data_IF_802076625497
#
_entry.id   IF_802076625497
#
_cell.length_a   1.000
_cell.length_b   1.000
_cell.length_c   1.000
_cell.angle_alpha   90.00
_cell.angle_beta   90.00
_cell.angle_gamma   90.00
#
_symmetry.space_group_name_H-M   'P 1'
#
loop_
_entity.id
_entity.type
_entity.pdbx_description
1 polymer ?
#
# COMPACT_ATOMS: atom_id res chain seq x y z
N UNK A 1 27.98 -3.55 -21.25
CA UNK A 1 27.98 -4.07 -20.18
C UNK A 1 27.22 -5.18 -19.98
N UNK A 2 27.73 -6.50 -20.10
CA UNK A 2 26.19 -7.13 -20.50
C UNK A 2 25.39 -7.63 -19.01
N UNK A 3 24.19 -7.38 -18.93
CA UNK A 3 23.50 -7.36 -18.33
C UNK A 3 23.41 -9.06 -18.06
N UNK A 4 23.49 -9.74 -17.09
CA UNK A 4 23.78 -10.97 -17.53
C UNK A 4 22.02 -11.18 -16.68
N UNK A 5 21.29 -11.51 -17.86
CA UNK A 5 19.72 -11.95 -17.72
C UNK A 5 19.12 -12.88 -17.14
N UNK A 6 18.46 -12.80 -15.82
CA UNK A 6 17.89 -13.97 -15.40
C UNK A 6 17.50 -15.08 -15.58
N UNK A 7 18.02 -15.85 -15.82
CA UNK A 7 17.08 -17.22 -16.57
C UNK A 7 15.95 -17.48 -16.57
N UNK A 8 15.02 -17.08 -15.47
CA UNK A 8 14.00 -17.03 -15.36
C UNK A 8 12.81 -16.41 -15.48
N UNK A 9 13.69 -15.04 -16.25
CA UNK A 9 13.10 -13.87 -16.80
C UNK A 9 12.25 -14.66 -18.22
N UNK A 10 13.04 -15.09 -19.00
CA UNK A 10 12.56 -15.50 -20.44
C UNK A 10 11.58 -16.32 -20.46
N UNK A 11 11.66 -17.04 -19.53
CA UNK A 11 10.86 -18.38 -19.06
C UNK A 11 9.25 -17.75 -19.16
N UNK A 12 9.51 -17.08 -18.14
CA UNK A 12 7.77 -16.33 -17.51
C UNK A 12 7.51 -15.67 -19.21
N UNK A 13 8.20 -14.72 -19.48
CA UNK A 13 8.10 -13.96 -21.12
C UNK A 13 7.36 -14.75 -21.94
N UNK A 14 7.99 -15.96 -22.20
CA UNK A 14 7.35 -17.47 -22.85
C UNK A 14 6.13 -17.90 -22.68
N UNK A 15 5.66 -18.27 -21.37
CA UNK A 15 4.94 -18.83 -20.90
C UNK A 15 3.96 -18.02 -21.29
N UNK A 16 3.93 -16.81 -20.33
CA UNK A 16 2.86 -15.33 -21.06
C UNK A 16 2.83 -14.93 -22.24
N UNK A 17 3.28 -15.21 -23.04
CA UNK A 17 3.10 -15.07 -24.91
C UNK A 17 2.29 -16.63 -25.30
N UNK A 18 2.98 -17.08 -24.77
CA UNK A 18 2.46 -18.70 -25.39
C UNK A 18 0.48 -18.72 -24.19
N UNK A 19 0.37 -18.70 -23.43
CA UNK A 19 -0.88 -18.39 -22.17
C UNK A 19 -2.10 -17.23 -22.85
N UNK A 20 -1.84 -16.61 -24.33
CA UNK A 20 -2.32 -15.37 -24.44
C UNK A 20 -2.61 -14.55 -23.83
N UNK A 21 -1.98 -13.91 -22.59
CA UNK A 21 -2.20 -13.17 -21.66
C UNK A 21 -2.27 -11.77 -22.10
N UNK A 22 -3.18 -10.86 -22.17
CA UNK A 22 -3.76 -9.90 -23.02
C UNK A 22 -2.97 -8.62 -22.50
N UNK A 23 -2.78 -7.74 -23.95
CA UNK A 23 -1.45 -7.06 -24.00
C UNK A 23 -1.66 -6.44 -22.66
N UNK A 24 -0.13 -5.96 -22.35
CA UNK A 24 0.12 -4.77 -20.77
C UNK A 24 -0.47 -5.96 -20.02
N UNK A 25 -0.97 -6.85 -19.38
CA UNK A 25 -0.46 -8.08 -17.97
C UNK A 25 0.59 -8.48 -18.27
N UNK A 26 1.59 -8.52 -19.29
CA UNK A 26 2.95 -9.17 -19.77
C UNK A 26 3.20 -8.41 -18.86
N UNK A 27 3.66 -7.15 -18.88
CA UNK A 27 4.63 -5.98 -18.68
C UNK A 27 4.89 -5.89 -16.96
N UNK A 28 3.22 -6.01 -16.36
CA UNK A 28 2.74 -6.29 -15.44
C UNK A 28 3.65 -7.59 -14.56
N UNK A 29 3.48 -8.53 -15.15
CA UNK A 29 3.99 -10.29 -14.50
C UNK A 29 5.19 -10.08 -14.82
N UNK A 30 5.96 -9.99 -16.20
CA UNK A 30 7.39 -9.93 -16.34
C UNK A 30 8.52 -9.31 -14.93
N UNK A 31 7.79 -7.55 -14.89
CA UNK A 31 8.39 -6.51 -13.70
C UNK A 31 7.93 -7.21 -12.67
N UNK A 32 6.92 -7.87 -12.07
CA UNK A 32 7.09 -8.48 -10.90
C UNK A 32 7.52 -9.41 -10.60
N UNK A 33 7.76 -10.57 -11.43
CA UNK A 33 8.37 -11.72 -11.40
C UNK A 33 10.26 -11.35 -11.52
N UNK A 34 10.35 -10.52 -12.14
CA UNK A 34 11.86 -9.42 -11.76
C UNK A 34 12.42 -9.24 -10.79
N UNK A 35 11.14 -8.53 -10.23
CA UNK A 35 11.77 -8.15 -8.58
C UNK A 35 11.68 -9.36 -7.52
N UNK A 36 10.81 -10.10 -7.79
CA UNK A 36 11.41 -11.43 -7.18
C UNK A 36 12.79 -12.15 -7.11
N UNK A 37 13.06 -12.57 -8.55
CA UNK A 37 14.54 -12.71 -9.23
C UNK A 37 15.24 -12.09 -8.76
N UNK A 38 15.33 -10.67 -8.45
CA UNK A 38 16.64 -9.94 -7.70
C UNK A 38 16.94 -9.81 -6.12
N UNK A 39 15.54 -10.28 -5.40
CA UNK A 39 15.66 -10.42 -4.28
C UNK A 39 15.78 -11.82 -4.08
N UNK A 40 15.27 -12.76 -4.52
CA UNK A 40 15.93 -14.28 -4.39
C UNK A 40 15.99 -15.09 -4.98
N UNK A 41 16.59 -14.65 -5.68
CA UNK A 41 17.08 -15.64 -7.14
C UNK A 41 18.73 -15.73 -7.12
N UNK A 42 19.45 -17.09 -7.48
CA UNK A 42 20.63 -16.85 -7.62
C UNK A 42 21.58 -15.91 -7.90
N UNK A 43 21.21 -14.95 -8.42
CA UNK A 43 22.08 -13.31 -8.50
C UNK A 43 21.85 -12.65 -7.88
N UNK A 44 20.82 -13.02 -6.50
CA UNK A 44 20.55 -12.28 -5.25
C UNK A 44 22.16 -12.30 -4.40
N UNK A 45 22.81 -13.59 -4.54
CA UNK A 45 23.56 -13.50 -3.96
C UNK A 45 24.85 -12.86 -3.57
N UNK A 46 25.39 -12.71 -4.87
CA UNK A 46 26.60 -12.43 -5.96
C UNK A 46 26.37 -10.05 -5.74
N UNK A 47 25.74 -10.36 -4.85
CA UNK A 47 24.78 -8.29 -5.15
C UNK A 47 25.33 -7.86 -4.09
N UNK A 48 25.43 -6.96 -3.79
CA UNK A 48 25.51 -5.75 -2.49
C UNK A 48 23.90 -5.70 -1.60
N UNK A 49 23.58 -6.53 -0.43
CA UNK A 49 21.92 -6.19 -0.64
C UNK A 49 21.46 -4.91 -0.57
N UNK A 50 21.94 -3.79 -0.63
CA UNK A 50 21.25 -2.24 -1.22
C UNK A 50 20.95 -2.05 -2.30
N UNK A 51 21.76 -2.63 -3.34
CA UNK A 51 21.76 -2.35 -4.74
C UNK A 51 20.73 -3.55 -5.62
N UNK A 52 20.37 -4.39 -4.69
CA UNK A 52 18.99 -5.65 -5.03
C UNK A 52 18.02 -5.42 -4.49
N UNK A 53 17.74 -4.51 -3.39
CA UNK A 53 16.54 -3.85 -3.09
C UNK A 53 16.47 -2.95 -4.20
N UNK A 54 17.09 -2.01 -4.44
CA UNK A 54 17.05 -0.74 -4.83
C UNK A 54 16.34 -0.92 -6.47
N UNK A 55 16.97 -1.91 -7.30
CA UNK A 55 16.76 -2.57 -8.44
C UNK A 55 14.98 -3.26 -8.52
N UNK A 56 15.30 -4.19 -7.45
CA UNK A 56 14.10 -5.06 -6.46
C UNK A 56 12.63 -3.57 -6.68
N UNK A 57 12.68 -3.00 -6.18
CA UNK A 57 11.71 -1.48 -5.72
C UNK A 57 11.60 -0.46 -6.86
N UNK A 58 12.55 -0.02 -7.88
CA UNK A 58 12.50 0.22 -9.11
C UNK A 58 11.35 -0.94 -10.24
N UNK A 59 11.66 -1.86 -10.39
CA UNK A 59 11.50 -3.41 -10.86
C UNK A 59 9.86 -2.78 -10.30
N UNK A 60 9.63 -2.99 -9.06
CA UNK A 60 7.56 -3.12 -8.96
C UNK A 60 7.34 -1.73 -8.75
N UNK A 61 7.99 -0.59 -8.79
CA UNK A 61 7.00 0.61 -9.35
C UNK A 61 6.76 0.52 -10.50
N UNK A 62 7.77 0.13 -11.47
CA UNK A 62 7.37 0.14 -12.97
C UNK A 62 6.03 -0.62 -13.07
N UNK A 63 6.05 -2.29 -12.32
CA UNK A 63 5.06 -3.27 -12.57
C UNK A 63 3.47 -2.47 -12.08
N UNK A 64 3.70 -1.68 -10.43
CA UNK A 64 2.46 -1.23 -10.16
C UNK A 64 1.94 0.06 -10.54
N UNK A 65 3.02 0.71 -11.02
CA UNK A 65 2.38 1.88 -12.92
C UNK A 65 2.11 1.15 -14.07
N UNK A 66 2.49 0.25 -14.60
CA UNK A 66 2.19 -0.55 -15.66
C UNK A 66 0.35 -1.04 -14.98
N UNK A 67 0.23 -1.63 -14.35
CA UNK A 67 -1.05 -1.97 -13.82
C UNK A 67 -1.75 -1.09 -13.44
N UNK A 68 -1.95 0.38 -12.38
CA UNK A 68 -2.38 1.35 -12.48
C UNK A 68 -2.96 1.65 -13.80
N UNK A 69 -2.60 1.97 -15.19
CA UNK A 69 -2.96 2.50 -16.12
C UNK A 69 -4.01 1.09 -16.76
N UNK A 70 -3.60 -0.19 -16.77
CA UNK A 70 -4.36 -1.00 -16.90
C UNK A 70 -5.95 -1.36 -15.81
N UNK A 71 -5.51 -1.03 -14.84
CA UNK A 71 -6.86 -1.02 -13.61
C UNK A 71 -7.81 0.44 -14.32
N UNK A 72 -7.05 1.71 -14.14
CA UNK A 72 -7.58 2.70 -14.58
C UNK A 72 -8.98 2.05 -15.92
N UNK A 73 -8.41 1.64 -17.04
CA UNK A 73 -9.44 1.23 -18.17
C UNK A 73 -9.97 0.51 -17.95
N UNK A 74 -9.87 -0.24 -16.66
CA UNK A 74 -10.95 -1.87 -16.77
C UNK A 74 -12.42 -1.46 -16.33
N UNK A 75 -13.27 -1.90 -17.10
CA UNK A 75 -14.55 -1.39 -16.76
C UNK A 75 -15.83 -3.06 -17.28
N UNK A 76 -16.01 -3.57 -16.27
CA UNK A 76 -16.07 -3.48 -14.53
C UNK A 76 -14.83 -3.29 -14.07
N UNK A 77 -14.11 -2.97 -13.44
CA UNK A 77 -12.92 -3.08 -12.35
C UNK A 77 -12.77 -3.68 -11.07
N UNK A 78 -13.88 -3.92 -10.37
CA UNK A 78 -13.81 -4.57 -8.96
C UNK A 78 -13.17 -5.79 -9.02
N UNK A 79 -13.30 -6.83 -9.63
CA UNK A 79 -12.88 -7.92 -9.78
C UNK A 79 -10.93 -8.12 -9.69
N UNK A 80 -10.66 -6.64 -10.35
CA UNK A 80 -8.92 -6.51 -10.55
C UNK A 80 -8.66 -5.57 -8.86
N UNK A 81 -9.61 -5.32 -8.14
CA UNK A 81 -9.31 -4.96 -6.49
C UNK A 81 -8.28 -5.81 -5.47
N UNK A 82 -8.60 -7.37 -5.47
CA UNK A 82 -7.09 -8.26 -4.94
C UNK A 82 -5.52 -7.63 -5.66
N UNK A 83 -5.68 -7.89 -7.16
CA UNK A 83 -4.85 -7.52 -7.12
C UNK A 83 -3.85 -6.60 -7.05
N UNK A 84 -4.82 -5.12 -7.02
CA UNK A 84 -4.47 -3.97 -6.76
C UNK A 84 -3.77 -4.51 -5.13
N UNK A 85 -4.48 -4.26 -4.58
CA UNK A 85 -4.02 -4.70 -3.15
C UNK A 85 -2.85 -5.50 -2.65
N UNK A 86 -2.79 -6.25 -3.51
CA UNK A 86 -1.60 -7.69 -3.30
C UNK A 86 -0.01 -6.70 -3.82
N UNK A 87 -0.33 -6.28 -5.18
CA UNK A 87 0.63 -5.62 -5.85
C UNK A 87 1.42 -3.97 -4.71
N UNK A 88 0.40 -3.34 -4.61
CA UNK A 88 0.63 -2.21 -4.09
C UNK A 88 1.12 -2.09 -2.32
N UNK A 89 1.19 -3.53 -1.49
CA UNK A 89 1.29 -4.02 -0.24
C UNK A 89 2.69 -4.51 -0.38
N UNK A 90 2.81 -5.04 -1.71
CA UNK A 90 4.49 -5.67 -1.71
C UNK A 90 5.40 -4.41 -1.61
N UNK A 91 4.51 -3.10 -3.18
CA UNK A 91 5.56 -2.62 -3.61
C UNK A 91 5.91 -1.81 -2.29
N UNK A 92 4.77 -1.03 -1.43
CA UNK A 92 5.57 -0.48 0.26
C UNK A 92 6.24 -1.20 0.63
N UNK A 93 6.07 -2.46 0.66
CA UNK A 93 6.78 -3.70 1.74
C UNK A 93 8.54 -3.38 1.07
N UNK A 94 8.80 -3.69 -0.26
CA UNK A 94 9.51 -3.37 -0.69
C UNK A 94 10.68 -2.11 -0.69
N UNK A 95 9.94 -1.37 -1.27
CA UNK A 95 10.34 0.10 -1.55
C UNK A 95 10.40 0.66 0.26
N UNK A 96 9.93 -0.04 1.43
CA UNK A 96 10.55 -0.03 2.73
C UNK A 96 11.83 -0.51 2.93
N UNK A 97 11.82 -1.64 2.46
CA UNK A 97 12.95 -2.44 2.54
C UNK A 97 14.46 -1.71 1.98
N UNK A 98 14.28 -1.29 0.45
CA UNK A 98 14.97 -0.40 0.53
C UNK A 98 15.71 0.65 0.62
N UNK A 99 14.48 1.55 1.17
CA UNK A 99 15.09 2.63 2.37
C UNK A 99 15.69 1.96 3.31
N UNK A 100 15.77 1.47 4.05
CA UNK A 100 16.13 0.79 4.91
C UNK A 100 17.84 0.19 4.49
N UNK A 101 17.90 -0.63 3.52
CA UNK A 101 19.04 -0.71 3.37
C UNK A 101 19.97 0.50 2.97
N UNK A 102 19.47 1.00 2.07
CA UNK A 102 19.92 2.18 1.37
C UNK A 102 20.66 3.14 2.66
N UNK A 103 19.69 3.61 4.07
CA UNK A 103 20.16 3.99 4.79
C UNK A 103 21.00 3.12 5.94
N UNK A 104 21.05 2.06 6.03
CA UNK A 104 22.11 1.20 6.37
C UNK A 104 23.91 1.24 6.09
N UNK A 105 23.42 1.09 4.41
CA UNK A 105 24.69 1.25 3.88
C UNK A 105 25.53 2.99 3.51
N UNK A 106 24.78 3.93 3.72
CA UNK A 106 24.89 5.17 3.95
C UNK A 106 25.92 5.55 5.17
N UNK A 107 26.81 6.33 5.18
CA UNK A 107 27.32 7.17 6.54
C UNK A 107 26.60 8.20 6.78
N UNK A 108 25.87 8.95 6.18
CA UNK A 108 24.88 10.00 5.77
C UNK A 108 23.85 10.13 7.08
N UNK A 109 23.99 10.71 8.33
CA UNK A 109 22.90 10.73 9.59
C UNK A 109 21.43 10.80 9.30
N UNK A 110 21.13 11.37 8.08
CA UNK A 110 19.49 11.60 7.24
C UNK A 110 19.26 10.52 6.50
N UNK A 111 18.31 9.94 7.59
CA UNK A 111 17.59 9.23 6.19
C UNK A 111 17.02 9.32 5.44
N UNK A 112 17.28 8.41 4.36
CA UNK A 112 16.29 8.75 2.76
C UNK A 112 15.29 8.06 2.60
N UNK A 113 14.19 8.41 2.47
CA UNK A 113 13.07 7.97 2.12
C UNK A 113 12.57 7.89 0.69
N UNK A 114 13.53 7.97 -0.10
CA UNK A 114 13.06 8.44 -1.88
C UNK A 114 11.88 7.06 -2.79
N UNK A 115 12.10 5.84 -1.95
CA UNK A 115 10.89 4.48 -2.71
C UNK A 115 9.93 4.70 -2.14
N UNK A 116 10.00 5.37 -0.66
CA UNK A 116 8.54 5.15 -0.04
C UNK A 116 7.79 6.44 -0.14
N UNK A 117 8.53 7.74 -0.84
CA UNK A 117 7.81 8.76 -1.60
C UNK A 117 7.43 8.24 -2.91
N UNK A 118 8.35 7.55 -3.69
CA UNK A 118 7.59 7.53 -4.60
C UNK A 118 6.55 6.31 -4.68
N UNK A 119 6.94 5.51 -3.79
CA UNK A 119 5.67 4.60 -3.67
C UNK A 119 4.33 5.21 -2.89
N UNK A 120 4.79 6.17 -2.35
CA UNK A 120 3.03 6.73 -1.80
C UNK A 120 2.58 7.66 -3.03
N UNK A 121 3.27 8.43 -4.11
CA UNK A 121 2.81 8.66 -5.38
C UNK A 121 1.80 7.65 -5.92
N UNK A 122 2.21 6.73 -6.04
CA UNK A 122 1.77 5.05 -6.81
C UNK A 122 0.69 4.97 -5.94
N UNK A 123 0.50 4.51 -4.64
CA UNK A 123 -0.61 4.62 -3.65
C UNK A 123 -1.47 5.47 -3.90
N UNK A 124 -1.20 6.85 -4.35
CA UNK A 124 -2.25 7.58 -4.36
C UNK A 124 -3.08 8.05 -5.66
N UNK A 125 -2.35 7.29 -6.19
CA UNK A 125 -2.85 6.82 -7.86
C UNK A 125 -3.87 5.81 -7.80
N UNK A 126 -3.63 4.80 -7.03
CA UNK A 126 -4.21 3.86 -6.35
C UNK A 126 -5.94 4.06 -6.09
N UNK A 127 -5.30 4.74 -4.93
CA UNK A 127 -6.76 5.58 -4.17
C UNK A 127 -7.95 6.19 -4.95
N UNK A 128 -6.96 7.35 -5.89
CA UNK A 128 -7.66 8.23 -6.95
C UNK A 128 -8.83 7.36 -8.10
N UNK A 129 -7.71 6.46 -8.52
CA UNK A 129 -8.59 5.51 -8.91
C UNK A 129 -9.80 4.81 -8.71
N UNK A 130 -9.65 4.21 -7.49
CA UNK A 130 -10.65 4.23 -6.98
C UNK A 130 -11.95 4.82 -6.59
N UNK A 131 -11.87 6.15 -5.85
CA UNK A 131 -12.68 7.12 -5.14
C UNK A 131 -13.44 7.63 -6.65
N UNK A 132 -12.53 7.62 -7.74
CA UNK A 132 -13.02 8.47 -8.69
C UNK A 132 -13.75 7.64 -9.63
N UNK A 133 -13.96 6.63 -9.57
CA UNK A 133 -14.65 5.73 -10.32
C UNK A 133 -16.55 5.81 -10.44
N UNK A 134 -16.77 5.93 -11.60
CA UNK A 134 -18.19 6.21 -11.77
C UNK A 134 -19.05 5.39 -12.74
N UNK A 135 -18.57 4.03 -12.12
CA UNK A 135 -19.23 3.16 -12.66
C UNK A 135 -21.34 3.01 -12.39
N UNK A 136 -21.78 2.95 -13.25
CA UNK A 136 -23.21 2.47 -12.61
C UNK A 136 -23.82 1.64 -12.07
N UNK A 137 -23.06 0.71 -11.67
CA UNK A 137 -23.65 -0.59 -11.00
C UNK A 137 -22.40 -0.88 -9.82
N UNK A 138 -23.00 -0.09 -8.59
CA UNK A 138 -22.32 0.11 -7.35
C UNK A 138 -21.53 -1.44 -7.06
N UNK A 139 -22.04 -2.86 -7.22
CA UNK A 139 -21.30 -3.99 -7.01
C UNK A 139 -20.21 -4.26 -7.58
N UNK A 140 -20.24 -3.47 -8.79
CA UNK A 140 -18.94 -3.97 -9.36
C UNK A 140 -17.75 -2.59 -9.96
N UNK A 141 -18.24 -1.62 -9.10
CA UNK A 141 -17.61 -0.44 -9.01
C UNK A 141 -16.23 -0.47 -8.11
N UNK A 142 -15.38 0.12 -9.03
CA UNK A 142 -13.62 0.13 -8.00
C UNK A 142 -13.66 1.14 -6.89
N UNK A 143 -14.76 1.40 -6.36
CA UNK A 143 -15.36 2.35 -4.81
C UNK A 143 -14.73 1.17 -3.98
N UNK A 144 -14.97 -0.39 -3.92
CA UNK A 144 -14.86 -1.47 -3.18
C UNK A 144 -13.36 -1.51 -2.51
N UNK A 145 -12.32 -0.61 -3.30
CA UNK A 145 -11.19 -0.68 -2.89
C UNK A 145 -10.67 0.76 -2.18
N UNK A 146 -11.05 1.46 -2.14
CA UNK A 146 -11.08 2.74 -1.63
C UNK A 146 -10.67 2.56 0.03
N UNK A 147 -11.16 2.30 0.66
CA UNK A 147 -10.54 2.13 2.40
C UNK A 147 -9.26 1.05 2.38
N UNK A 148 -9.31 -0.35 1.67
CA UNK A 148 -7.92 -0.98 1.42
C UNK A 148 -6.37 -0.02 1.04
N UNK A 149 -6.97 1.18 0.11
CA UNK A 149 -5.81 2.25 -0.45
C UNK A 149 -5.79 3.26 0.54
N UNK A 150 -6.80 3.41 1.21
CA UNK A 150 -5.97 4.30 2.08
C UNK A 150 -5.43 3.63 3.45
N UNK A 151 -5.66 2.84 3.58
CA UNK A 151 -5.23 1.92 4.82
C UNK A 151 -3.50 1.96 4.37
N UNK A 152 -3.55 1.62 2.89
CA UNK A 152 -1.96 1.30 2.58
C UNK A 152 -1.33 2.79 2.75
N UNK A 153 -2.30 3.86 2.10
CA UNK A 153 -1.95 5.36 2.07
C UNK A 153 -1.62 6.10 3.58
N UNK A 154 -2.49 5.60 4.14
CA UNK A 154 -2.00 6.30 5.94
C UNK A 154 -0.62 5.76 5.96
N UNK A 155 -0.67 3.97 6.17
CA UNK A 155 0.50 3.61 6.77
C UNK A 155 1.71 4.27 6.14
N UNK A 156 1.56 4.59 5.00
CA UNK A 156 2.94 5.27 4.35
C UNK A 156 2.95 6.61 4.74
N UNK A 157 2.07 7.46 4.72
CA UNK A 157 2.07 8.58 4.82
C UNK A 157 2.87 8.88 6.70
N UNK A 158 2.22 8.03 7.32
CA UNK A 158 2.74 7.95 8.74
C UNK A 158 4.35 7.85 9.09
N UNK A 159 4.66 6.78 8.17
CA UNK A 159 6.13 6.64 8.22
C UNK A 159 6.65 7.58 7.93
N UNK A 160 6.57 8.07 6.44
CA UNK A 160 6.88 9.43 5.85
C UNK A 160 6.93 10.85 6.79
N UNK A 161 6.13 10.64 8.05
CA UNK A 161 5.74 12.08 9.22
C UNK A 161 4.63 12.82 8.34
N UNK A 162 4.27 12.69 7.15
CA UNK A 162 3.53 13.95 6.18
C UNK A 162 2.16 13.74 6.90
N UNK A 163 1.79 14.24 7.45
CA UNK A 163 0.53 14.04 8.03
C UNK A 163 -0.75 15.06 7.92
N UNK A 164 -0.05 15.63 7.18
CA UNK A 164 -0.88 16.65 6.83
C UNK A 164 -2.28 15.99 5.24
N UNK A 165 -0.97 15.62 4.75
CA UNK A 165 -1.24 14.15 3.22
C UNK A 165 -2.59 13.66 3.87
N UNK A 166 -3.10 13.17 4.85
CA UNK A 166 -3.52 12.57 5.58
C UNK A 166 -5.18 13.13 5.62
N UNK A 167 -5.26 14.22 6.08
CA UNK A 167 -6.14 15.58 6.22
C UNK A 167 -6.96 15.53 4.73
N UNK A 168 -6.02 15.53 3.50
CA UNK A 168 -6.34 15.54 2.03
C UNK A 168 -7.18 14.13 2.21
N UNK A 169 -6.83 12.94 2.31
CA UNK A 169 -7.48 11.98 1.81
C UNK A 169 -8.69 11.56 2.73
N UNK A 170 -8.28 12.39 4.15
CA UNK A 170 -9.64 12.33 4.90
C UNK A 170 -11.11 13.29 4.22
N UNK A 171 -10.47 14.50 3.39
CA UNK A 171 -12.07 15.38 3.10
C UNK A 171 -12.07 14.69 1.79
N UNK A 172 -10.91 13.76 0.94
CA UNK A 172 -11.90 13.32 -0.37
C UNK A 172 -12.63 12.06 -0.30
N UNK A 173 -12.35 11.64 1.16
CA UNK A 173 -13.82 10.50 1.47
C UNK A 173 -14.67 11.00 1.75
N UNK A 174 -14.88 11.96 2.66
CA UNK A 174 -15.80 12.87 2.95
C UNK A 174 -16.93 13.58 1.82
N UNK A 175 -16.16 13.90 0.63
CA UNK A 175 -16.71 14.75 -0.52
C UNK A 175 -17.32 12.92 -1.47
N UNK A 176 -16.75 12.07 -1.76
CA UNK A 176 -17.16 11.27 -2.21
C UNK A 176 -18.13 10.24 -1.97
N UNK A 177 -19.00 9.63 -2.79
CA UNK A 177 -20.37 9.13 -3.07
C UNK A 177 -19.18 7.65 -3.12
N UNK A 178 -19.36 7.33 -1.12
CA UNK A 178 -18.95 5.87 -1.40
C UNK A 178 -19.79 4.78 -0.46
N UNK A 179 -20.17 3.13 -0.55
CA UNK A 179 -20.55 2.93 0.24
C UNK A 179 -20.08 3.44 2.09
N UNK A 180 -21.45 3.05 2.85
CA UNK A 180 -20.67 3.39 4.17
C UNK A 180 -19.96 2.34 4.81
N UNK A 181 -18.77 3.06 5.47
CA UNK A 181 -17.59 2.25 6.07
C UNK A 181 -18.12 0.94 6.26
N UNK A 182 -19.17 0.29 7.23
CA UNK A 182 -19.58 -0.65 7.41
C UNK A 182 -19.79 -2.51 6.45
N UNK A 183 -20.47 -1.65 5.15
CA UNK A 183 -19.62 -2.67 4.21
C UNK A 183 -18.69 -2.73 3.47
N UNK A 184 -17.90 -2.78 4.28
CA UNK A 184 -16.24 -2.73 4.11
C UNK A 184 -16.02 -4.33 4.92
N UNK A 185 -14.94 -4.45 4.71
CA UNK A 185 -14.12 -5.90 5.11
C UNK A 185 -13.72 -5.47 6.77
N UNK A 186 -13.99 -6.09 7.61
CA UNK A 186 -13.54 -5.82 9.15
C UNK A 186 -12.25 -4.82 9.22
N UNK A 187 -11.44 -5.65 8.76
CA UNK A 187 -9.96 -5.35 8.78
C UNK A 187 -9.71 -4.04 8.09
N UNK A 188 -10.17 -3.80 7.25
CA UNK A 188 -10.16 -2.31 6.82
C UNK A 188 -10.62 -1.47 7.50
N UNK A 189 -11.94 -1.42 8.04
CA UNK A 189 -12.59 -0.48 9.00
C UNK A 189 -11.44 -0.45 10.23
N UNK A 190 -11.52 -1.58 10.90
CA UNK A 190 -10.89 -1.36 11.78
C UNK A 190 -9.60 -0.64 11.40
N UNK A 191 -8.67 -0.48 10.63
CA UNK A 191 -7.03 -0.13 10.20
C UNK A 191 -8.00 1.52 9.94
N UNK A 192 -8.70 2.03 9.13
CA UNK A 192 -9.06 3.17 9.25
C UNK A 192 -9.32 3.85 9.84
N UNK A 193 -10.31 3.44 11.33
CA UNK A 193 -10.77 4.19 12.70
C UNK A 193 -9.06 4.08 12.91
N UNK A 194 -8.50 3.09 13.43
CA UNK A 194 -6.84 3.11 14.29
C UNK A 194 -6.72 4.52 13.44
N UNK A 195 -6.35 4.61 12.50
CA UNK A 195 -5.52 5.73 11.73
C UNK A 195 -6.21 7.50 11.92
N UNK A 196 -7.89 7.08 11.67
CA UNK A 196 -8.47 8.33 12.20
C UNK A 196 -8.38 8.84 13.97
N UNK A 197 -8.23 7.70 14.94
CA UNK A 197 -8.22 8.25 16.07
C UNK A 197 -6.78 8.56 16.02
N UNK A 198 -5.62 8.03 15.27
CA UNK A 198 -4.09 8.55 15.65
C UNK A 198 -3.99 10.81 15.45
N UNK A 199 -4.81 10.43 14.11
CA UNK A 199 -5.09 11.61 13.25
C UNK A 199 -5.52 12.86 14.57
N UNK A 200 -6.74 12.26 15.25
CA UNK A 200 -7.48 13.13 15.79
C UNK A 200 -6.60 13.31 17.31
N UNK A 201 -5.78 12.33 17.70
CA UNK A 201 -4.52 12.39 18.67
C UNK A 201 -4.00 13.27 18.74
N UNK A 202 -3.59 13.45 17.26
CA UNK A 202 -2.41 14.47 16.65
C UNK A 202 -2.62 15.94 16.78
N UNK A 203 -4.23 16.13 16.26
CA UNK A 203 -4.95 17.29 16.39
C UNK A 203 -5.75 17.52 18.20
N UNK A 204 -5.37 16.83 18.85
CA UNK A 204 -5.46 17.50 19.96
C UNK A 204 -6.72 17.45 20.81
N UNK A 205 -7.73 16.48 19.73
CA UNK A 205 -9.00 15.60 20.02
C UNK A 205 -9.22 15.00 20.59
N UNK A 206 -9.12 15.04 22.09
CA UNK A 206 -8.73 13.42 22.73
C UNK A 206 -10.50 12.65 22.52
N UNK A 207 -11.40 13.40 22.76
CA UNK A 207 -12.80 12.94 22.54
C UNK A 207 -13.11 11.96 21.78
N UNK A 208 -12.72 12.50 20.28
CA UNK A 208 -12.68 11.69 18.86
C UNK A 208 -11.50 10.71 18.76
N UNK A 209 -10.51 10.90 19.21
CA UNK A 209 -9.60 9.80 19.23
C UNK A 209 -10.10 8.66 20.34
N UNK A 210 -10.60 9.05 21.38
CA UNK A 210 -10.86 8.07 22.12
C UNK A 210 -12.32 7.06 21.72
N UNK A 211 -12.93 7.51 20.54
CA UNK A 211 -14.45 6.75 20.54
C UNK A 211 -13.30 5.96 19.14
N UNK A 212 -12.71 7.11 18.24
CA UNK A 212 -12.22 5.96 16.97
C UNK A 212 -11.39 5.05 17.08
N UNK A 213 -10.40 4.91 18.29
CA UNK A 213 -9.71 3.93 18.82
C UNK A 213 -10.17 2.84 19.83
N UNK A 214 -11.36 3.08 20.28
CA UNK A 214 -12.41 2.24 21.11
C UNK A 214 -13.31 1.45 20.13
N UNK A 215 -13.68 2.06 19.13
CA UNK A 215 -14.28 1.83 18.17
C UNK A 215 -13.21 0.38 17.43
N UNK A 216 -12.46 0.95 17.42
CA UNK A 216 -11.09 0.08 16.49
C UNK A 216 -10.90 -1.06 17.29
N UNK A 217 -10.43 -1.49 18.71
CA UNK A 217 -10.82 -2.41 19.52
C UNK A 217 -11.53 -2.92 19.57
N UNK A 218 -12.94 -2.49 19.81
CA UNK A 218 -14.20 -3.38 20.04
C UNK A 218 -13.65 -4.38 18.63
N UNK A 219 -13.94 -3.96 17.63
CA UNK A 219 -13.98 -4.73 15.99
C UNK A 219 -12.75 -5.32 15.76
N UNK A 220 -11.62 -5.55 16.89
CA UNK A 220 -10.69 -6.61 16.69
C UNK A 220 -10.67 -7.95 17.06
N UNK A 221 -10.06 -8.84 16.49
CA UNK A 221 -10.44 -10.10 17.22
C UNK A 221 -9.48 -10.47 17.86
N UNK A 222 -9.39 -11.23 19.59
CA UNK A 222 -9.10 -11.16 20.49
C UNK A 222 -7.36 -11.78 20.06
N UNK A 223 -7.46 -12.91 18.75
CA UNK A 223 -6.33 -13.48 18.83
C UNK A 223 -5.54 -12.65 18.00
N UNK A 224 -5.70 -11.46 17.60
CA UNK A 224 -4.74 -10.27 16.82
C UNK A 224 -4.09 -9.27 17.68
N UNK A 225 -3.18 -10.45 18.61
CA UNK A 225 -2.54 -9.17 19.53
C UNK A 225 -1.75 -8.30 19.31
N UNK A 226 -0.76 -8.08 18.27
CA UNK A 226 0.15 -7.37 17.65
C UNK A 226 -1.19 -6.28 17.10
N UNK A 227 -2.29 -6.39 16.98
CA UNK A 227 -2.94 -5.37 16.64
C UNK A 227 -3.95 -4.46 17.43
N UNK A 228 -4.33 -5.21 18.20
CA UNK A 228 -4.66 -4.84 19.94
C UNK A 228 -3.67 -4.09 20.53
N UNK A 229 -2.43 -4.72 21.00
CA UNK A 229 -1.24 -3.48 21.24
C UNK A 229 -1.01 -2.19 20.61
N UNK A 230 -1.07 -2.27 19.74
CA UNK A 230 -1.12 -1.34 19.05
C UNK A 230 -2.20 -0.02 19.33
N UNK A 231 -3.27 -0.40 18.85
CA UNK A 231 -4.48 0.56 19.54
C UNK A 231 -4.45 0.53 20.69
N UNK A 232 -3.89 -0.39 21.88
CA UNK A 232 -3.94 0.08 23.10
C UNK A 232 -2.56 0.78 23.33
N UNK A 233 -1.64 1.31 23.06
CA UNK A 233 -0.29 1.91 22.98
C UNK A 233 -1.22 3.49 23.17
N UNK A 234 -2.14 4.14 21.96
CA UNK A 234 -2.63 5.28 21.55
C UNK A 234 -3.71 5.25 22.58
N UNK A 235 -4.84 4.26 23.08
CA UNK A 235 -6.08 4.47 23.29
C UNK A 235 -5.67 4.47 24.94
N UNK A 236 -4.99 4.06 25.38
CA UNK A 236 -4.75 4.20 27.08
C UNK A 236 -3.86 5.69 27.53
N UNK A 237 -3.22 6.36 26.72
CA UNK A 237 -3.02 7.37 27.57
C UNK A 237 -4.08 8.36 27.04
N UNK A 238 -4.61 8.44 25.86
CA UNK A 238 -6.05 9.09 25.84
C UNK A 238 -7.03 9.12 27.21
N UNK A 239 -7.15 7.89 27.37
CA UNK A 239 -8.14 7.59 28.40
C UNK A 239 -7.77 8.44 29.37
N UNK A 240 -6.05 8.23 29.56
CA UNK A 240 -5.54 9.06 31.32
C UNK A 240 -5.75 9.91 30.97
N UNK A 241 -5.92 10.66 29.73
CA UNK A 241 -5.79 12.32 29.52
C UNK A 241 -7.37 12.73 29.77
N UNK A 242 -8.22 11.82 29.45
CA UNK A 242 -9.80 12.47 30.22
C UNK A 242 -10.59 12.01 31.24
N UNK A 243 -9.58 11.19 32.21
CA UNK A 243 -9.98 10.47 33.85
C UNK A 243 -10.04 12.26 34.29
#
# INVERSE_FOLDING_TARGET
MATVADPSVPVVHALLYASRVPSGWSDVCELYVRCGALLFGPSSRSRKPAESWHLAAEALQASASAFLRLFAALTPGRWAIPVLRALLRDLRWVSKCADDASNAASRDSRASHAHLEECARILNKGFTACIADRHPVLEESKKWGTYAMVSLVFATYFQLRSISLCKNIVRALGAGDLPPLSAFPRAQMVTFRYYMGRLALLDEDYGRAEAELSSALAYTPRRAAKQLERILVYLTPVRVLQA
#
